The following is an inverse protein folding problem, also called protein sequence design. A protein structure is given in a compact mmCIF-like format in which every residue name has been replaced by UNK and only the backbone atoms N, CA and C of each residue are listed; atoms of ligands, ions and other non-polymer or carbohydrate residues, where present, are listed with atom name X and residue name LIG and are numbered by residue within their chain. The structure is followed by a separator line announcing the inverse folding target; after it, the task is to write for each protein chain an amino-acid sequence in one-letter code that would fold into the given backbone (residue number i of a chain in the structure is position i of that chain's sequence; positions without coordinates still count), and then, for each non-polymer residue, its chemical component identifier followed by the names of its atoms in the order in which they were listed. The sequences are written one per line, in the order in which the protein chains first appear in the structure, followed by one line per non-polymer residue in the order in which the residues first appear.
data_IF_708317435752
#
_entry.id   IF_708317435752
#
_cell.length_a   1.000
_cell.length_b   1.000
_cell.length_c   1.000
_cell.angle_alpha   90.00
_cell.angle_beta   90.00
_cell.angle_gamma   90.00
#
_symmetry.space_group_name_H-M   'P 1'
#
loop_
_entity.id
_entity.type
_entity.pdbx_description
1 polymer ?
#
# COMPACT_ATOMS: atom_id res chain seq x y z
N UNK A 1 -17.14 -4.12 12.10
CA UNK A 1 -16.89 -4.41 13.97
C UNK A 1 -15.22 -5.40 13.63
N UNK A 2 -14.44 -4.65 14.05
CA UNK A 2 -12.85 -5.23 14.15
C UNK A 2 -12.80 -6.47 14.84
N UNK A 3 -13.56 -6.94 16.04
CA UNK A 3 -13.34 -8.04 17.14
C UNK A 3 -14.18 -9.07 16.00
N UNK A 4 -15.46 -9.10 15.65
CA UNK A 4 -16.05 -9.67 14.82
C UNK A 4 -15.19 -10.72 13.79
N UNK A 5 -14.45 -9.62 12.66
CA UNK A 5 -13.55 -9.97 11.30
C UNK A 5 -12.13 -10.65 12.37
N UNK A 6 -11.31 -10.49 13.62
CA UNK A 6 -10.52 -11.17 13.97
C UNK A 6 -10.95 -12.35 14.72
N UNK A 7 -11.72 -13.03 15.04
CA UNK A 7 -12.98 -14.21 15.54
C UNK A 7 -13.04 -14.69 14.30
N UNK A 8 -13.74 -14.10 13.33
CA UNK A 8 -13.33 -14.52 11.96
C UNK A 8 -12.48 -15.56 11.33
N UNK A 9 -11.38 -14.68 11.08
CA UNK A 9 -9.78 -14.81 11.15
C UNK A 9 -9.10 -16.05 11.86
N UNK A 10 -9.72 -16.59 12.72
CA UNK A 10 -9.32 -17.47 14.05
C UNK A 10 -9.71 -18.75 13.02
N UNK A 11 -10.94 -18.89 12.77
CA UNK A 11 -12.09 -20.18 12.24
C UNK A 11 -11.29 -20.30 11.64
N UNK A 12 -11.01 -19.74 10.23
CA UNK A 12 -10.48 -19.50 8.69
C UNK A 12 -9.07 -20.25 9.39
N UNK A 13 -8.24 -19.74 10.09
CA UNK A 13 -7.15 -20.71 10.65
C UNK A 13 -6.78 -21.92 10.79
N UNK A 14 -7.84 -22.36 11.78
CA UNK A 14 -8.50 -23.29 12.37
C UNK A 14 -8.82 -24.78 10.98
N UNK A 15 -9.80 -24.77 10.34
CA UNK A 15 -10.22 -24.99 9.38
C UNK A 15 -9.29 -25.22 8.53
N UNK A 16 -7.84 -24.25 8.03
CA UNK A 16 -6.76 -24.62 7.49
C UNK A 16 -5.63 -25.38 7.99
N UNK A 17 -5.77 -25.72 9.49
CA UNK A 17 -5.09 -26.27 10.03
C UNK A 17 -5.55 -28.13 9.91
N UNK A 18 -6.80 -27.76 9.64
CA UNK A 18 -8.11 -29.46 9.09
C UNK A 18 -7.24 -29.70 7.95
N UNK A 19 -6.80 -28.65 6.93
CA UNK A 19 -6.64 -29.37 5.75
C UNK A 19 -7.45 -29.19 4.74
N UNK A 20 -8.58 -28.08 5.45
CA UNK A 20 -9.43 -27.58 4.27
C UNK A 20 -8.87 -26.06 3.47
N UNK A 21 -9.03 -26.27 1.83
CA UNK A 21 -9.03 -25.33 1.18
C UNK A 21 -9.64 -24.67 1.30
N UNK A 22 -8.86 -22.83 1.23
CA UNK A 22 -10.40 -21.89 1.32
C UNK A 22 -9.84 -20.89 0.30
N UNK A 23 -11.19 -20.49 -0.28
CA UNK A 23 -10.57 -19.43 -1.15
C UNK A 23 -11.40 -18.24 -0.74
N UNK A 24 -10.83 -17.21 -0.76
CA UNK A 24 -11.48 -15.69 -0.08
C UNK A 24 -11.77 -14.30 -0.87
N UNK A 25 -12.40 -14.17 -1.48
CA UNK A 25 -12.43 -12.81 -2.35
C UNK A 25 -12.52 -11.48 -1.39
N UNK A 26 -11.78 -10.60 -1.39
CA UNK A 26 -12.08 -9.17 -0.58
C UNK A 26 -11.50 -7.99 -1.10
N UNK A 27 -11.72 -6.75 -0.63
CA UNK A 27 -11.68 -6.23 -1.58
C UNK A 27 -10.79 -5.22 -0.46
N UNK A 28 -10.08 -5.50 1.11
CA UNK A 28 -9.54 -5.23 2.11
C UNK A 28 -7.82 -5.98 1.54
N UNK A 29 -7.10 -5.22 1.40
CA UNK A 29 -5.80 -5.39 1.07
C UNK A 29 -4.97 -6.07 2.16
N UNK A 30 -5.63 -5.40 3.38
CA UNK A 30 -5.12 -5.95 4.75
C UNK A 30 -5.23 -7.88 5.09
N UNK A 31 -6.42 -7.52 4.54
CA UNK A 31 -7.05 -9.28 4.89
C UNK A 31 -6.23 -9.92 3.78
N UNK A 32 -6.15 -10.06 2.63
CA UNK A 32 -5.54 -10.16 1.84
C UNK A 32 -3.95 -11.08 1.81
N UNK A 33 -3.23 -9.74 2.76
CA UNK A 33 -2.31 -10.15 3.56
C UNK A 33 -1.82 -11.20 4.17
N UNK A 34 -3.00 -11.61 4.19
CA UNK A 34 -3.11 -12.89 5.49
C UNK A 34 -3.24 -14.49 4.86
N UNK A 35 -3.25 -14.49 3.76
CA UNK A 35 -3.58 -15.19 3.16
C UNK A 35 -2.01 -15.67 2.56
N UNK A 36 -2.36 -17.69 2.25
CA UNK A 36 -0.72 -18.25 1.71
C UNK A 36 -0.49 -17.67 0.47
N UNK A 37 -1.27 -17.32 -0.11
CA UNK A 37 -1.17 -16.94 -1.68
C UNK A 37 -2.50 -15.75 -2.01
N UNK A 38 -1.74 -14.51 -2.80
CA UNK A 38 -2.78 -13.65 -3.27
C UNK A 38 -3.10 -13.68 -4.90
N UNK A 39 -4.14 -13.34 -5.61
CA UNK A 39 -4.15 -13.37 -6.73
C UNK A 39 -5.16 -11.66 -6.79
N UNK A 40 -4.05 -10.59 -7.27
CA UNK A 40 -4.42 -9.10 -7.21
C UNK A 40 -5.05 -9.13 -8.60
N UNK A 41 -6.22 -8.16 -8.75
CA UNK A 41 -7.37 -8.03 -9.51
C UNK A 41 -7.69 -6.76 -9.70
N UNK A 42 -7.85 -6.30 -11.36
CA UNK A 42 -8.07 -4.52 -11.69
C UNK A 42 -8.92 -5.11 -12.78
N UNK A 43 -9.85 -4.03 -12.75
CA UNK A 43 -10.42 -4.03 -14.24
C UNK A 43 -10.76 -5.79 -14.96
N UNK A 44 -10.88 -6.62 -14.00
CA UNK A 44 -11.34 -8.06 -14.70
C UNK A 44 -10.03 -8.65 -14.64
N UNK A 45 -9.45 -8.06 -14.80
CA UNK A 45 -7.68 -8.72 -15.01
C UNK A 45 -6.90 -9.51 -14.30
N UNK A 46 -6.36 -10.62 -14.03
CA UNK A 46 -5.43 -10.99 -13.24
C UNK A 46 -3.83 -10.02 -13.25
N UNK A 47 -3.44 -8.98 -11.89
CA UNK A 47 -2.55 -8.69 -12.86
C UNK A 47 -1.11 -8.83 -12.11
N UNK A 48 -1.46 -9.91 -10.91
CA UNK A 48 -0.31 -10.81 -10.44
C UNK A 48 -1.12 -11.93 -9.22
N UNK A 49 0.04 -12.73 -9.38
CA UNK A 49 -0.33 -13.97 -7.90
C UNK A 49 0.68 -14.51 -7.59
N UNK A 50 0.76 -14.46 -6.21
CA UNK A 50 1.87 -15.08 -5.78
C UNK A 50 1.65 -14.86 -4.46
N UNK A 51 2.69 -15.88 -3.47
CA UNK A 51 2.44 -15.07 -1.99
C UNK A 51 2.65 -13.56 -1.60
N UNK A 52 1.89 -13.34 -0.10
CA UNK A 52 2.34 -11.55 -0.51
C UNK A 52 3.59 -11.12 -0.24
N UNK A 53 4.36 -12.05 0.35
CA UNK A 53 5.70 -11.51 0.49
C UNK A 53 6.67 -11.93 -0.72
N UNK A 54 6.71 -12.06 -1.30
CA UNK A 54 7.21 -12.61 -3.22
C UNK A 54 6.49 -11.37 -4.19
N UNK A 55 5.69 -10.94 -3.36
CA UNK A 55 4.55 -9.52 -4.52
C UNK A 55 5.52 -8.41 -4.32
N UNK A 56 5.30 -8.15 -2.54
CA UNK A 56 5.90 -7.14 -1.96
C UNK A 56 7.68 -7.15 -2.20
N UNK A 57 8.38 -8.24 -2.62
CA UNK A 57 9.97 -8.08 -2.75
C UNK A 57 10.40 -7.97 -3.99
N UNK A 58 9.01 -8.12 -5.26
CA UNK A 58 9.45 -7.84 -6.25
C UNK A 58 9.14 -6.20 -6.85
N UNK A 59 8.23 -5.60 -5.85
CA UNK A 59 7.67 -4.05 -6.03
C UNK A 59 7.94 -3.34 -4.82
N UNK A 60 8.76 -4.06 -4.36
CA UNK A 60 9.82 -3.31 -2.93
C UNK A 60 10.29 -1.81 -3.75
N UNK A 61 9.71 -0.90 -2.84
CA UNK A 61 10.06 1.00 -3.21
C UNK A 61 10.97 1.44 -2.10
N UNK A 62 11.55 2.53 -1.66
CA UNK A 62 11.52 3.19 -0.46
C UNK A 62 10.42 3.01 -0.35
N UNK A 63 10.25 3.36 1.11
CA UNK A 63 8.98 4.39 1.60
C UNK A 63 8.98 4.58 2.81
N UNK A 64 8.12 5.72 3.37
CA UNK A 64 8.21 6.07 4.80
C UNK A 64 6.27 5.90 5.33
N UNK A 65 6.60 5.84 6.80
CA UNK A 65 5.40 6.32 7.50
C UNK A 65 5.92 7.52 8.00
N UNK A 66 4.52 8.21 8.24
CA UNK A 66 4.74 9.74 8.63
C UNK A 66 3.18 9.53 9.32
N UNK A 67 3.46 10.60 10.97
CA UNK A 67 2.14 11.00 11.59
C UNK A 67 1.42 12.20 10.47
N UNK A 68 0.54 12.38 10.45
CA UNK A 68 -0.01 13.67 10.19
C UNK A 68 -1.13 14.11 10.18
N UNK A 69 -1.75 15.12 11.37
CA UNK A 69 -3.28 15.63 11.68
C UNK A 69 -4.09 15.82 10.92
N UNK A 70 -3.65 16.38 9.70
CA UNK A 70 -4.12 16.27 8.08
C UNK A 70 -4.02 16.00 6.96
N UNK A 71 -3.59 14.35 7.27
CA UNK A 71 -2.97 13.67 6.54
C UNK A 71 -3.65 13.87 4.72
N UNK A 72 -5.61 14.08 4.98
CA UNK A 72 -6.09 13.85 3.34
C UNK A 72 -5.71 15.61 2.81
N UNK A 73 -5.23 16.49 4.00
CA UNK A 73 -4.64 17.36 2.78
C UNK A 73 -3.51 17.41 2.56
N UNK A 74 -2.50 16.66 3.49
CA UNK A 74 -1.43 16.66 2.84
C UNK A 74 -0.83 15.85 2.04
N UNK A 75 -1.83 15.04 1.83
CA UNK A 75 -1.72 14.00 0.49
C UNK A 75 -1.86 14.97 -0.75
N UNK A 76 -2.80 15.29 -0.73
CA UNK A 76 -3.30 15.84 -1.85
C UNK A 76 -1.77 16.87 -2.04
N UNK A 77 -1.08 17.63 -1.55
CA UNK A 77 0.14 18.56 -1.98
C UNK A 77 0.94 17.38 -2.24
N UNK A 78 1.77 16.45 -1.21
CA UNK A 78 2.26 15.57 -1.65
C UNK A 78 2.81 14.55 -2.75
N UNK A 79 1.50 14.44 -3.15
CA UNK A 79 1.08 13.63 -4.49
C UNK A 79 1.73 14.57 -5.37
N UNK A 80 1.67 15.27 -5.44
CA UNK A 80 2.58 16.07 -6.67
C UNK A 80 3.52 16.34 -6.57
N UNK A 81 4.20 16.12 -5.91
CA UNK A 81 6.39 15.95 -5.72
C UNK A 81 6.10 14.94 -6.77
N UNK A 82 7.19 15.59 -7.78
CA UNK A 82 8.02 14.11 -8.78
C UNK A 82 9.11 12.96 -7.63
N UNK A 83 9.54 13.45 -6.68
CA UNK A 83 10.10 12.43 -5.96
C UNK A 83 9.00 11.24 -5.41
N UNK A 84 7.70 11.57 -5.16
CA UNK A 84 6.82 10.66 -4.84
C UNK A 84 6.30 9.68 -5.47
N UNK A 85 6.32 8.40 -5.40
CA UNK A 85 5.57 7.27 -6.63
C UNK A 85 4.60 6.91 -6.05
N UNK A 86 4.06 7.16 -4.84
CA UNK A 86 2.51 6.37 -4.52
C UNK A 86 2.03 7.76 -2.99
N UNK A 87 1.40 7.38 -2.40
CA UNK A 87 0.64 7.78 -1.23
C UNK A 87 -0.47 7.40 -0.75
N UNK A 88 -0.69 6.63 0.46
CA UNK A 88 -1.69 5.99 1.34
C UNK A 88 -2.05 6.72 2.37
N UNK A 89 -3.31 6.80 3.05
CA UNK A 89 -3.86 7.21 4.11
C UNK A 89 -3.94 6.02 5.04
N UNK A 90 -2.76 5.55 6.21
CA UNK A 90 -3.31 4.77 7.32
C UNK A 90 -3.82 4.98 8.59
N UNK A 91 -5.20 4.82 8.64
CA UNK A 91 -5.60 5.76 10.20
C UNK A 91 -4.91 7.61 10.52
N UNK A 92 -4.73 7.85 10.80
CA UNK A 92 -4.03 9.00 11.24
C UNK A 92 -2.51 9.18 10.77
N UNK A 93 -1.94 8.09 9.87
CA UNK A 93 -0.78 7.83 9.34
C UNK A 93 -0.93 8.02 7.50
N UNK A 94 0.23 8.86 6.94
CA UNK A 94 0.67 8.78 5.56
C UNK A 94 1.56 7.53 5.30
N UNK A 95 1.82 6.58 4.34
CA UNK A 95 2.55 5.63 3.56
C UNK A 95 3.24 7.01 2.44
N UNK A 96 4.21 6.83 2.24
CA UNK A 96 5.02 8.05 1.07
C UNK A 96 5.84 6.84 0.35
N UNK A 97 5.27 6.18 -1.34
CA UNK A 97 6.38 5.48 -1.92
C UNK A 97 7.01 6.86 -2.36
N UNK A 98 8.53 6.56 -2.64
CA UNK A 98 10.07 7.27 -3.10
C UNK A 98 10.42 6.80 -4.43
N UNK A 99 10.68 7.34 -4.76
CA UNK A 99 11.51 7.24 -5.95
C UNK A 99 13.52 6.73 -5.64
N UNK A 100 13.65 7.48 -4.88
CA UNK A 100 14.94 7.14 -4.54
C UNK A 100 14.88 7.46 -3.12
N UNK A 101 15.50 6.19 -2.17
CA UNK A 101 15.83 6.81 -0.85
C UNK A 101 16.39 8.11 -0.36
N UNK A 102 17.26 8.55 -1.37
CA UNK A 102 17.83 9.70 -0.91
C UNK A 102 16.79 10.73 -0.91
N UNK A 103 15.45 10.96 -1.31
CA UNK A 103 15.25 11.77 -1.87
C UNK A 103 14.13 11.58 -0.35
N UNK A 104 14.28 11.45 0.91
CA UNK A 104 13.60 11.08 2.18
C UNK A 104 13.82 12.94 3.03
N UNK A 105 14.73 13.95 2.81
CA UNK A 105 15.14 14.85 3.83
C UNK A 105 14.41 15.49 2.94
N UNK A 106 14.17 15.46 1.55
CA UNK A 106 13.72 16.95 0.86
C UNK A 106 12.10 16.61 1.02
N UNK A 107 11.70 15.48 0.76
CA UNK A 107 10.50 15.16 1.06
C UNK A 107 9.77 15.41 2.29
N UNK A 108 10.22 15.01 3.20
CA UNK A 108 10.59 15.58 4.99
C UNK A 108 10.06 17.18 4.99
N UNK A 109 11.12 17.61 4.51
CA UNK A 109 11.19 19.72 4.07
C UNK A 109 9.89 20.10 3.60
N UNK A 110 9.60 19.25 2.49
CA UNK A 110 8.19 19.90 1.99
C UNK A 110 7.03 19.05 2.97
N UNK A 111 6.99 18.38 3.54
CA UNK A 111 5.62 17.52 4.75
C UNK A 111 5.87 19.08 5.44
N UNK A 112 6.53 19.54 6.27
CA UNK A 112 7.38 20.11 7.19
C UNK A 112 6.46 21.75 6.48
N UNK A 113 6.95 22.46 5.46
CA UNK A 113 6.29 23.45 5.08
C UNK A 113 5.10 23.03 4.72
N UNK A 114 4.14 22.27 4.52
CA UNK A 114 3.00 22.01 4.29
C UNK A 114 2.35 21.48 5.40
N UNK A 115 2.94 21.88 6.97
CA UNK A 115 2.03 22.08 8.19
C UNK A 115 1.84 20.77 8.83
N UNK A 116 2.87 19.52 8.38
CA UNK A 116 3.22 18.76 8.76
C UNK A 116 3.52 18.31 10.00
N UNK A 117 3.63 18.97 11.23
CA UNK A 117 4.47 18.85 12.33
C UNK A 117 5.02 17.58 13.09
N UNK A 118 4.87 16.65 12.33
CA UNK A 118 5.55 15.65 13.35
C UNK A 118 6.92 15.47 13.70
N UNK A 119 8.08 15.95 12.59
CA UNK A 119 9.01 15.78 12.42
C UNK A 119 9.79 14.64 12.36
N UNK A 120 9.20 13.62 12.45
CA UNK A 120 9.60 12.27 12.86
C UNK A 120 8.59 11.31 11.72
N UNK A 121 9.62 10.17 11.24
CA UNK A 121 9.46 9.41 10.00
C UNK A 121 9.96 7.85 10.48
N UNK A 122 9.02 7.15 10.12
CA UNK A 122 9.70 5.56 9.99
C UNK A 122 9.92 5.33 8.50
N UNK A 123 11.11 3.85 8.30
CA UNK A 123 11.27 3.89 7.13
C UNK A 123 10.14 2.18 7.30
N UNK A 124 9.72 2.11 6.54
CA UNK A 124 8.88 0.87 5.76
C UNK A 124 8.79 -0.06 4.61
N UNK A 125 8.65 -1.20 4.78
CA UNK A 125 8.37 -1.71 3.55
C UNK A 125 7.14 -1.77 3.16
N UNK A 126 6.49 -1.45 1.60
CA UNK A 126 5.24 -1.23 1.42
C UNK A 126 4.44 -2.68 1.66
N UNK A 127 3.38 -1.95 1.88
CA UNK A 127 2.17 -3.49 1.90
C UNK A 127 1.86 -3.62 0.82
N UNK A 128 0.60 -5.05 0.84
CA UNK A 128 0.10 -5.52 -0.91
C UNK A 128 -0.49 -3.93 -1.19
N UNK A 129 -1.86 -3.22 0.28
CA UNK A 129 -2.18 -1.84 -1.07
C UNK A 129 -0.98 -1.12 -1.38
N UNK A 130 0.04 -0.66 -0.70
CA UNK A 130 0.60 0.13 -1.15
C UNK A 130 1.29 -0.36 -2.90
N UNK A 131 1.71 -1.44 -2.84
CA UNK A 131 2.14 -2.09 -4.28
C UNK A 131 0.80 -2.11 -5.38
N UNK A 132 -0.43 -2.29 -4.76
CA UNK A 132 -1.43 -2.46 -5.86
C UNK A 132 -1.97 -1.11 -6.40
N UNK A 133 -1.99 -0.22 -5.08
CA UNK A 133 -1.86 1.18 -5.81
C UNK A 133 -0.82 1.86 -6.60
N UNK A 134 0.49 0.96 -6.57
CA UNK A 134 1.50 1.25 -7.28
C UNK A 134 0.96 0.83 -8.75
N UNK A 135 0.87 -0.37 -8.99
CA UNK A 135 0.50 -1.20 -10.00
C UNK A 135 -0.49 -0.74 -10.96
N UNK A 136 -1.71 0.13 -10.13
CA UNK A 136 -2.16 0.71 -11.11
C UNK A 136 -2.41 1.91 -11.75
N UNK A 137 -1.17 2.70 -10.63
CA UNK A 137 -0.84 3.85 -11.30
C UNK A 137 0.28 3.46 -12.81
N UNK A 138 0.74 2.98 -12.67
CA UNK A 138 1.66 2.56 -13.82
C UNK A 138 0.95 2.43 -14.84
N UNK A 139 -0.39 1.25 -14.91
CA UNK A 139 -1.28 1.11 -15.86
C UNK A 139 -1.67 1.92 -16.63
N UNK A 140 -2.38 3.18 -15.57
CA UNK A 140 -2.77 4.00 -16.45
C UNK A 140 -1.69 5.44 -17.05
N UNK A 141 -0.52 4.97 -16.93
CA UNK A 141 0.43 5.86 -17.39
C UNK A 141 0.95 4.81 -18.92
N UNK A 142 0.87 3.86 -18.78
CA UNK A 142 0.79 2.84 -19.85
C UNK A 142 -0.12 3.25 -21.09
N UNK A 143 -1.45 3.14 -20.76
CA UNK A 143 -2.66 3.23 -21.33
C UNK A 143 -2.45 4.30 -22.16
N UNK A 144 -2.24 5.81 -21.51
CA UNK A 144 -2.37 7.14 -21.88
C UNK A 144 -0.81 7.52 -23.32
N UNK A 145 0.50 6.21 -23.58
CA UNK A 145 0.95 6.64 -24.08
C UNK A 145 1.32 5.79 -25.90
N UNK A 146 -0.01 4.79 -25.60
CA UNK A 146 -0.73 3.85 -26.80
C UNK A 146 -1.76 4.33 -27.56
N UNK A 147 -2.28 5.79 -27.29
CA UNK A 147 -3.28 6.27 -27.96
C UNK A 147 -2.88 7.84 -28.18
N UNK A 148 -1.98 7.98 -28.80
CA UNK A 148 -2.06 8.71 -30.07
C UNK A 148 -1.05 8.93 -31.16
#
# INVERSE_FOLDING_TARGET
DPVSRRDFWKILYELLKEGVTIFVSTSYLDEAERCTEVGLIYEGRLLEKNTPSAIKAKHAMPMIEVWCDNAREIMKIIQSDQRVTGVGIYGDRLHIGLADRTDIPAVMGRLSDSGCATGEYREISPSIEDVFFAMIGAQAGSEGKAGT
#
